data_IF_725478121249
#
_entry.id   IF_725478121249
#
_cell.length_a   1.000
_cell.length_b   1.000
_cell.length_c   1.000
_cell.angle_alpha   90.00
_cell.angle_beta   90.00
_cell.angle_gamma   90.00
#
_symmetry.space_group_name_H-M   'P 1'
#
loop_
_entity.id
_entity.type
_entity.pdbx_description
1 polymer ?
#
# COMPACT_ATOMS: atom_id res chain seq x y z
N UNK A 1 18.09 13.29 2.00
CA UNK A 1 18.06 12.13 2.63
C UNK A 1 17.02 11.67 1.49
N UNK A 2 17.07 10.12 1.05
CA UNK A 2 15.50 9.41 0.75
C UNK A 2 14.62 8.95 1.38
N UNK A 3 13.19 9.99 0.80
CA UNK A 3 12.23 9.48 1.71
C UNK A 3 11.65 8.29 1.28
N UNK A 4 11.34 7.36 2.21
CA UNK A 4 10.38 6.16 1.95
C UNK A 4 9.07 6.29 2.48
N UNK A 5 7.64 5.92 1.83
CA UNK A 5 6.80 5.57 2.37
C UNK A 5 6.16 4.79 2.42
N UNK A 6 6.14 3.33 3.20
CA UNK A 6 5.65 2.35 2.95
C UNK A 6 4.16 2.08 3.39
N UNK A 7 2.92 1.59 2.35
CA UNK A 7 1.88 1.59 3.02
C UNK A 7 1.49 0.54 2.81
N UNK A 8 0.63 -0.24 3.77
CA UNK A 8 -0.77 -1.29 3.99
C UNK A 8 -2.21 -0.92 2.85
N UNK A 9 -2.22 -1.41 1.94
CA UNK A 9 -3.42 -0.73 1.42
C UNK A 9 -4.95 -1.13 2.41
N UNK A 10 -6.07 -0.40 1.70
CA UNK A 10 -7.40 -1.19 2.19
C UNK A 10 -7.69 -2.16 1.83
N UNK A 11 -8.81 -2.83 1.83
CA UNK A 11 -9.39 -3.88 1.56
C UNK A 11 -10.99 -4.23 1.82
N UNK A 12 -11.55 -4.82 1.23
CA UNK A 12 -13.03 -5.40 1.24
C UNK A 12 -13.10 -6.68 1.69
N UNK A 13 -14.21 -6.62 2.46
CA UNK A 13 -14.48 -8.18 2.88
C UNK A 13 -15.95 -8.30 2.98
N UNK A 14 -16.67 -9.59 2.67
CA UNK A 14 -17.97 -9.74 2.61
C UNK A 14 -18.80 -9.96 4.15
N UNK A 15 -17.81 -10.21 4.86
CA UNK A 15 -18.88 -10.30 6.00
C UNK A 15 -17.44 -9.16 7.31
N UNK A 16 -17.60 -8.57 8.19
CA UNK A 16 -17.20 -8.07 9.63
C UNK A 16 -15.72 -8.91 9.36
N UNK A 17 -14.55 -8.23 9.42
CA UNK A 17 -13.22 -9.13 9.99
C UNK A 17 -13.61 -8.45 11.62
N UNK A 18 -13.14 -9.45 12.58
CA UNK A 18 -12.87 -8.83 13.94
C UNK A 18 -11.75 -7.45 13.83
N UNK A 19 -10.46 -8.11 14.63
CA UNK A 19 -9.27 -7.25 14.92
C UNK A 19 -8.47 -6.82 13.74
N UNK A 20 -8.17 -6.28 13.69
CA UNK A 20 -7.30 -5.67 12.51
C UNK A 20 -5.72 -5.53 13.58
N UNK A 21 -4.97 -6.74 12.08
CA UNK A 21 -3.28 -6.66 12.70
C UNK A 21 -2.71 -5.57 12.15
N UNK A 22 -1.75 -5.35 12.44
CA UNK A 22 -0.73 -4.12 12.63
C UNK A 22 0.24 -4.85 11.08
N UNK A 23 0.46 -4.18 10.38
CA UNK A 23 1.35 -4.37 9.23
C UNK A 23 2.85 -4.83 9.60
N UNK A 24 3.27 -6.06 9.73
CA UNK A 24 4.60 -5.96 10.42
C UNK A 24 5.78 -6.32 9.50
N UNK A 25 5.53 -6.84 8.52
CA UNK A 25 6.04 -6.89 7.46
C UNK A 25 6.58 -5.70 6.96
N UNK A 26 5.70 -4.43 6.77
CA UNK A 26 6.20 -2.89 6.66
C UNK A 26 6.97 -2.45 7.53
N UNK A 27 6.53 -2.92 9.15
CA UNK A 27 6.98 -2.39 10.40
C UNK A 27 8.71 -2.74 10.74
N UNK A 28 9.06 -4.27 10.36
CA UNK A 28 10.20 -4.67 9.91
C UNK A 28 11.15 -4.11 9.03
N UNK A 29 9.88 -3.61 7.53
CA UNK A 29 11.09 -3.16 6.13
C UNK A 29 11.82 -1.66 6.77
N UNK A 30 10.49 -1.12 7.04
CA UNK A 30 10.69 0.36 8.16
C UNK A 30 11.96 0.38 8.67
N UNK A 31 12.02 -0.52 9.93
CA UNK A 31 13.04 -0.17 10.77
C UNK A 31 14.53 -0.42 10.51
N UNK A 32 14.83 -1.16 9.17
CA UNK A 32 15.87 -1.81 8.22
C UNK A 32 16.56 -0.33 7.79
N UNK A 33 15.53 0.07 6.93
CA UNK A 33 15.10 1.39 6.10
C UNK A 33 15.72 2.40 6.80
N UNK A 34 15.61 2.58 7.85
CA UNK A 34 15.68 3.95 8.81
C UNK A 34 16.79 3.80 9.52
N UNK A 35 17.46 2.52 9.67
CA UNK A 35 18.51 1.98 10.12
C UNK A 35 19.81 1.96 9.26
N UNK A 36 19.46 2.23 8.16
CA UNK A 36 20.17 2.33 6.65
C UNK A 36 20.20 4.04 6.22
N UNK A 37 19.70 4.83 7.12
CA UNK A 37 19.94 6.05 6.73
C UNK A 37 18.77 6.71 5.88
N UNK A 38 17.76 5.87 5.99
CA UNK A 38 16.15 6.37 4.52
C UNK A 38 15.13 7.23 5.76
N UNK A 39 14.79 7.93 5.38
CA UNK A 39 13.59 8.67 6.28
C UNK A 39 12.15 8.07 5.97
N UNK A 40 12.25 7.57 7.18
CA UNK A 40 10.67 6.31 6.99
C UNK A 40 9.23 6.50 7.55
N UNK A 41 8.33 6.76 6.85
CA UNK A 41 7.37 6.10 7.22
C UNK A 41 6.16 5.47 6.79
N UNK A 42 5.25 4.95 7.74
CA UNK A 42 4.69 3.91 7.48
C UNK A 42 2.87 4.56 7.72
N UNK A 43 2.43 4.36 6.94
CA UNK A 43 0.40 4.24 6.30
C UNK A 43 0.03 3.16 6.41
N UNK A 44 -0.86 3.03 7.48
CA UNK A 44 -1.76 1.71 7.67
C UNK A 44 -2.81 2.19 6.88
N UNK A 45 -3.45 2.38 5.68
CA UNK A 45 -4.09 2.96 5.20
C UNK A 45 -5.78 1.67 5.30
N UNK A 46 -5.69 0.62 5.85
CA UNK A 46 -6.90 -0.15 6.13
C UNK A 46 -7.37 -0.11 7.72
N UNK A 47 -6.12 1.11 8.39
CA UNK A 47 -6.80 1.16 9.75
C UNK A 47 -7.59 1.89 10.12
N UNK A 48 -8.80 1.38 9.90
CA UNK A 48 -10.43 1.90 10.23
C UNK A 48 -11.15 1.34 10.40
N UNK A 49 -12.81 1.50 11.12
CA UNK A 49 -13.38 1.00 11.15
C UNK A 49 -14.36 0.47 9.83
N UNK A 50 -15.08 -0.38 9.96
CA UNK A 50 -15.51 -1.16 8.70
C UNK A 50 -16.94 -0.21 8.25
N UNK A 51 -17.28 0.48 6.93
CA UNK A 51 -18.59 0.53 6.78
C UNK A 51 -18.91 -0.53 5.31
N UNK A 52 -20.29 -0.64 6.06
CA UNK A 52 -21.01 -1.59 4.71
C UNK A 52 -21.01 -0.60 3.40
N UNK A 53 -20.64 -1.32 2.75
CA UNK A 53 -20.89 -0.76 1.20
C UNK A 53 -22.54 -1.10 0.52
N UNK A 54 -22.37 -0.63 -0.65
CA UNK A 54 -23.68 -0.96 -1.69
C UNK A 54 -23.81 -2.30 -2.34
N UNK A 55 -22.88 -3.04 -2.08
CA UNK A 55 -22.41 -4.40 -2.58
C UNK A 55 -22.81 -5.54 -1.75
N UNK A 56 -22.94 -4.68 -0.34
CA UNK A 56 -23.39 -5.84 0.71
C UNK A 56 -21.84 -6.01 1.15
N UNK A 57 -20.99 -5.52 0.68
CA UNK A 57 -19.28 -5.99 1.64
C UNK A 57 -19.03 -5.02 2.59
N UNK A 58 -17.84 -5.15 3.54
CA UNK A 58 -17.23 -3.98 4.44
C UNK A 58 -16.19 -3.84 3.81
N UNK A 59 -16.21 -2.77 3.59
CA UNK A 59 -14.77 -1.86 3.37
C UNK A 59 -13.97 -0.98 4.51
N UNK A 60 -12.56 -1.88 4.24
CA UNK A 60 -11.62 -1.48 5.84
C UNK A 60 -11.01 -0.24 5.20
N UNK A 61 -10.66 1.12 5.97
CA UNK A 61 -9.63 1.77 5.28
C UNK A 61 -10.09 3.39 4.84
N UNK A 62 -9.13 4.19 5.03
CA UNK A 62 -8.99 5.86 4.29
C UNK A 62 -9.77 5.69 3.13
N UNK A 63 -10.35 6.81 2.69
CA UNK A 63 -10.90 7.37 1.86
C UNK A 63 -9.70 7.47 0.13
N UNK A 64 -9.80 7.90 -0.52
CA UNK A 64 -8.86 7.64 -1.96
C UNK A 64 -8.28 9.26 -1.56
N UNK A 65 -8.96 10.39 -1.48
CA UNK A 65 -8.55 11.91 -0.92
C UNK A 65 -7.82 11.65 0.36
N UNK A 66 -7.87 11.31 1.59
CA UNK A 66 -6.87 10.74 2.71
C UNK A 66 -5.37 10.53 2.30
N UNK A 67 -5.98 9.05 1.33
CA UNK A 67 -4.17 9.00 1.21
C UNK A 67 -3.83 9.52 0.64
N UNK A 68 -4.17 10.54 -0.88
CA UNK A 68 -3.57 10.98 -1.59
C UNK A 68 -3.06 12.27 -1.10
N UNK A 69 -3.73 12.98 -0.39
CA UNK A 69 -3.58 13.89 0.90
C UNK A 69 -2.29 13.40 1.73
N UNK A 70 -1.91 12.65 2.51
CA UNK A 70 -0.97 11.75 3.09
C UNK A 70 0.16 11.78 1.87
N UNK A 71 -0.20 11.37 0.85
CA UNK A 71 1.05 11.41 -0.14
C UNK A 71 1.70 12.25 -0.20
N UNK A 72 1.30 13.20 -0.64
CA UNK A 72 1.53 14.34 -0.79
C UNK A 72 2.19 15.38 0.20
N UNK A 73 1.75 15.26 1.22
CA UNK A 73 2.08 16.22 2.53
C UNK A 73 3.14 16.00 2.86
N UNK A 74 3.65 14.34 2.66
CA UNK A 74 4.85 13.66 3.21
C UNK A 74 5.77 13.85 1.71
N UNK A 75 5.60 13.65 0.45
CA UNK A 75 6.32 13.74 -0.44
C UNK A 75 7.13 12.92 -1.13
N UNK A 76 7.09 11.66 -0.72
CA UNK A 76 8.41 10.98 -0.68
C UNK A 76 8.77 10.62 -1.73
N UNK A 77 10.03 10.20 -2.01
CA UNK A 77 11.00 9.68 -3.05
C UNK A 77 10.58 8.07 -3.31
N UNK A 78 10.28 7.71 -2.78
CA UNK A 78 10.00 5.87 -3.08
C UNK A 78 8.50 5.79 -2.29
N UNK A 79 7.57 4.97 -2.92
CA UNK A 79 6.58 4.38 -1.90
C UNK A 79 6.24 2.87 -2.23
N UNK A 80 6.27 2.12 -1.02
CA UNK A 80 6.78 0.45 -0.98
C UNK A 80 5.02 0.63 -0.96
N UNK A 81 4.39 -0.47 -1.54
CA UNK A 81 2.96 -1.02 -1.04
C UNK A 81 3.10 -2.45 -0.78
N UNK A 82 2.62 -2.81 0.23
CA UNK A 82 2.68 -4.16 0.48
C UNK A 82 1.51 -4.91 0.67
N UNK A 83 1.35 -6.02 0.03
CA UNK A 83 0.18 -6.82 -0.14
C UNK A 83 0.31 -8.23 0.24
N UNK A 84 -0.53 -9.06 1.52
CA UNK A 84 -0.05 -9.99 1.43
C UNK A 84 -1.17 -10.74 1.01
N UNK A 85 -2.64 -9.83 0.66
CA UNK A 85 -3.63 -11.22 -0.05
C UNK A 85 -3.90 -10.49 -1.45
N UNK A 86 -5.04 -11.69 -2.17
CA UNK A 86 -4.97 -10.85 -2.84
C UNK A 86 -6.36 -9.64 -3.59
N UNK A 87 -6.94 -9.90 -1.96
CA UNK A 87 -8.17 -8.93 -2.04
C UNK A 87 -7.77 -7.47 -2.12
N UNK A 88 -5.90 -7.20 -1.47
CA UNK A 88 -6.01 -6.02 -1.45
C UNK A 88 -5.13 -5.53 -2.67
N UNK A 89 -5.23 -6.41 -3.72
CA UNK A 89 -4.32 -5.72 -5.07
C UNK A 89 -5.16 -5.05 -5.42
N UNK A 90 -6.51 -4.93 -6.14
CA UNK A 90 -7.45 -3.40 -6.35
C UNK A 90 -7.16 -2.25 -6.20
N UNK A 91 -6.84 -2.42 -4.35
CA UNK A 91 -6.75 -1.27 -3.52
C UNK A 91 -5.10 -0.65 -4.16
N UNK A 92 -4.27 -1.76 -3.77
CA UNK A 92 -3.04 -1.22 -4.25
C UNK A 92 -2.64 -0.56 -5.54
N UNK A 93 -3.28 -0.89 -6.45
CA UNK A 93 -3.61 -0.51 -8.11
C UNK A 93 -3.48 0.67 -8.13
N UNK A 94 -4.57 0.80 -7.15
CA UNK A 94 -5.34 2.57 -7.43
C UNK A 94 -4.48 3.49 -5.97
N UNK A 95 -4.03 2.93 -5.41
CA UNK A 95 -2.80 3.97 -4.34
C UNK A 95 -1.70 3.88 -5.77
N UNK A 96 -1.62 3.06 -6.45
CA UNK A 96 -0.12 3.41 -7.23
C UNK A 96 -0.67 4.54 -8.14
N UNK A 97 -1.79 3.92 -8.90
CA UNK A 97 -2.26 5.35 -9.68
C UNK A 97 -2.34 6.66 -9.09
N UNK A 98 -2.96 6.89 -7.80
CA UNK A 98 -3.19 8.26 -6.97
C UNK A 98 -1.30 8.80 -7.16
N UNK A 99 -0.60 7.83 -6.56
CA UNK A 99 1.01 7.99 -6.39
C UNK A 99 1.60 8.95 -7.94
N UNK A 100 1.35 8.14 -8.78
CA UNK A 100 1.70 8.69 -10.17
C UNK A 100 0.96 10.08 -10.75
N UNK A 101 -0.04 9.93 -10.38
CA UNK A 101 -0.89 11.50 -10.66
C UNK A 101 -0.45 12.31 -10.02
N UNK A 102 0.23 12.54 -9.09
CA UNK A 102 0.92 13.57 -8.01
C UNK A 102 2.23 13.71 -7.97
N UNK A 103 2.44 12.83 -7.77
CA UNK A 103 3.94 12.78 -7.72
C UNK A 103 4.73 11.67 -9.25
N UNK A 104 4.91 12.36 -10.23
CA UNK A 104 5.23 10.91 -11.43
C UNK A 104 6.42 10.96 -11.31
N UNK A 105 6.97 11.31 -10.69
CA UNK A 105 8.80 10.59 -10.18
C UNK A 105 9.10 9.72 -9.19
N UNK A 106 8.03 9.95 -8.34
CA UNK A 106 8.42 8.91 -7.12
C UNK A 106 8.20 7.41 -8.03
N UNK A 107 9.08 6.63 -7.12
CA UNK A 107 8.98 5.46 -7.33
C UNK A 107 8.17 3.99 -6.63
N UNK A 108 7.56 3.35 -7.14
CA UNK A 108 6.46 2.54 -7.02
C UNK A 108 6.82 1.32 -6.61
N UNK A 109 6.99 0.73 -5.21
CA UNK A 109 7.51 -0.65 -5.31
C UNK A 109 6.40 -1.60 -4.76
N UNK A 110 5.52 -2.71 -5.59
CA UNK A 110 4.99 -3.59 -4.62
C UNK A 110 5.40 -4.40 -4.10
N UNK A 111 5.09 -4.93 -2.76
CA UNK A 111 6.17 -6.50 -2.02
C UNK A 111 5.28 -7.49 -1.26
N UNK A 112 5.34 -8.14 -0.90
CA UNK A 112 4.44 -9.11 -0.01
C UNK A 112 4.37 -10.17 -0.71
N UNK A 113 3.44 -11.54 -0.12
CA UNK A 113 3.30 -12.70 -0.48
C UNK A 113 2.73 -12.66 -2.03
N UNK A 114 1.48 -11.92 -2.47
CA UNK A 114 0.72 -11.82 -3.69
C UNK A 114 1.58 -11.65 -5.20
N UNK A 115 2.45 -10.25 -4.74
CA UNK A 115 3.25 -10.42 -5.56
C UNK A 115 4.43 -11.25 -5.96
N UNK A 116 4.70 -11.84 -5.05
CA UNK A 116 5.88 -13.17 -4.72
C UNK A 116 5.30 -13.67 -5.30
N UNK A 117 4.11 -14.27 -5.38
CA UNK A 117 3.55 -16.03 -6.13
C UNK A 117 3.27 -15.47 -7.62
N UNK A 118 2.55 -14.14 -7.82
CA UNK A 118 2.41 -13.98 -9.30
C UNK A 118 3.26 -12.48 -9.58
N UNK A 119 4.59 -12.83 -9.68
CA UNK A 119 5.08 -11.28 -9.88
C UNK A 119 4.99 -11.18 -11.38
N UNK A 120 5.34 -11.85 -12.54
CA UNK A 120 4.44 -11.10 -13.53
C UNK A 120 3.75 -10.89 -13.91
N UNK A 121 2.28 -11.33 -13.52
CA UNK A 121 0.76 -10.80 -13.47
C UNK A 121 0.87 -9.70 -12.65
N UNK A 122 1.58 -9.32 -11.50
CA UNK A 122 1.30 -8.50 -10.67
C UNK A 122 2.14 -7.28 -11.55
N UNK A 123 3.56 -7.34 -12.14
CA UNK A 123 3.81 -6.01 -12.74
C UNK A 123 2.82 -5.65 -14.21
N UNK A 124 2.50 -6.82 -14.71
CA UNK A 124 1.55 -6.19 -15.99
C UNK A 124 1.31 -5.82 -15.55
N UNK A 125 0.36 -6.28 -14.51
CA UNK A 125 -1.48 -5.75 -14.19
C UNK A 125 -1.96 -4.36 -14.36
N UNK A 126 -0.58 -3.29 -14.18
CA UNK A 126 -0.54 -1.63 -14.12
C UNK A 126 1.18 -1.14 -14.36
N UNK A 127 1.21 -0.38 -15.11
CA UNK A 127 1.80 0.43 -15.78
C UNK A 127 2.40 1.45 -14.71
N UNK A 128 1.80 1.50 -13.63
CA UNK A 128 2.25 2.47 -12.89
C UNK A 128 2.97 2.09 -11.43
N UNK A 129 2.91 0.69 -11.70
CA UNK A 129 3.86 0.12 -10.49
C UNK A 129 5.54 -0.13 -11.33
N UNK A 130 6.59 0.13 -10.54
CA UNK A 130 7.77 0.37 -11.33
C UNK A 130 8.60 -1.06 -10.84
N UNK A 131 8.67 -1.77 -10.12
CA UNK A 131 9.10 -2.77 -9.37
C UNK A 131 7.95 -3.52 -8.69
N UNK A 132 8.46 -5.03 -8.51
CA UNK A 132 7.68 -6.07 -7.79
C UNK A 132 9.14 -6.65 -7.28
N UNK A 133 8.82 -6.73 -6.32
CA UNK A 133 9.95 -7.41 -5.17
C UNK A 133 9.58 -8.68 -4.58
N UNK A 134 10.17 -9.61 -4.74
CA UNK A 134 9.75 -11.32 -4.45
C UNK A 134 11.12 -11.22 -3.61
N UNK A 135 10.13 -12.24 -2.42
CA UNK A 135 10.57 -12.99 -1.14
C UNK A 135 10.10 -12.58 -0.01
#
# INVERSE_FOLDING_TARGET
MTKVLLISPQFKLPNPAGNQEPPLGLLYLGTVLSKNGFQVKILDASNRKPIKTSDGNYFYGMDNKEVEQYINEYNPDIVGLGCLYSTKWPFLIKIAELVKKTLNQCFVVAGGIYPSMSPKESISSSKRIDFCMMG
#
